data_IF_786026771513
#
_entry.id   IF_786026771513
#
_cell.length_a   1.000
_cell.length_b   1.000
_cell.length_c   1.000
_cell.angle_alpha   90.00
_cell.angle_beta   90.00
_cell.angle_gamma   90.00
#
_symmetry.space_group_name_H-M   'P 1'
#
loop_
_entity.id
_entity.type
_entity.pdbx_description
1 polymer ?
#
# COMPACT_ATOMS: atom_id res chain seq x y z
N UNK A 1 16.30 -24.46 39.89
CA UNK A 1 17.09 -24.06 40.54
C UNK A 1 17.34 -22.64 39.72
N UNK A 2 17.66 -21.24 40.31
CA UNK A 2 17.31 -20.42 39.40
C UNK A 2 18.85 -19.92 39.32
N UNK A 3 19.26 -19.80 38.23
CA UNK A 3 20.56 -18.79 37.72
C UNK A 3 19.69 -17.56 36.78
N UNK A 4 19.32 -16.59 37.69
CA UNK A 4 19.09 -15.71 36.61
C UNK A 4 20.91 -14.54 37.04
N UNK A 5 21.31 -14.99 35.83
CA UNK A 5 22.52 -13.73 36.20
C UNK A 5 21.88 -12.14 35.63
N UNK A 6 22.20 -12.41 37.18
CA UNK A 6 22.18 -10.43 37.32
C UNK A 6 23.51 -9.81 36.52
N UNK A 7 22.49 -9.19 35.26
CA UNK A 7 23.73 -8.25 34.63
C UNK A 7 23.93 -7.44 35.39
N UNK A 8 25.02 -6.71 35.59
CA UNK A 8 25.77 -5.65 36.25
C UNK A 8 24.83 -4.13 35.51
N UNK A 9 24.36 -3.24 36.47
CA UNK A 9 24.09 -2.20 35.85
C UNK A 9 24.39 -1.12 35.07
N UNK A 10 25.82 -1.20 34.97
CA UNK A 10 26.95 -1.02 34.04
C UNK A 10 27.08 -1.79 32.62
N UNK A 11 26.65 -2.90 32.52
CA UNK A 11 26.73 -3.92 31.19
C UNK A 11 24.87 -3.52 30.48
N UNK A 12 23.88 -3.51 31.62
CA UNK A 12 22.75 -2.85 30.53
C UNK A 12 23.01 -1.58 30.41
N UNK A 13 23.68 -0.27 30.86
CA UNK A 13 23.29 0.53 30.49
C UNK A 13 24.39 0.66 29.14
N UNK A 14 25.60 -0.09 29.08
CA UNK A 14 26.35 -0.16 27.88
C UNK A 14 25.87 -1.02 27.00
N UNK A 15 25.22 -2.12 26.68
CA UNK A 15 24.33 -2.67 25.86
C UNK A 15 23.39 -1.64 25.69
N UNK A 16 22.91 -0.62 26.13
CA UNK A 16 21.53 0.59 26.00
C UNK A 16 21.79 1.22 24.87
N UNK A 17 23.33 2.12 25.52
CA UNK A 17 24.15 3.10 24.88
C UNK A 17 24.74 2.45 23.32
N UNK A 18 25.06 1.36 23.07
CA UNK A 18 25.51 0.47 21.89
C UNK A 18 24.37 0.59 20.93
N UNK A 19 23.03 0.27 21.44
CA UNK A 19 22.09 -0.22 20.96
C UNK A 19 21.46 1.18 20.45
N UNK A 20 21.70 2.60 21.25
CA UNK A 20 20.96 3.47 20.33
C UNK A 20 21.80 4.52 19.22
N UNK A 21 23.11 4.18 19.66
CA UNK A 21 23.98 4.62 18.66
C UNK A 21 24.06 3.88 17.09
N UNK A 22 23.71 2.20 17.57
CA UNK A 22 23.25 1.45 16.16
C UNK A 22 22.22 2.16 15.28
N UNK A 23 21.57 2.29 16.01
CA UNK A 23 19.91 2.26 15.73
C UNK A 23 20.33 4.10 15.33
N UNK A 24 20.54 5.04 15.76
CA UNK A 24 21.19 6.33 15.31
C UNK A 24 22.26 6.83 13.33
N UNK A 25 22.67 5.45 13.56
CA UNK A 25 23.97 5.33 12.54
C UNK A 25 22.98 4.99 11.48
N UNK A 26 22.04 3.62 12.03
CA UNK A 26 20.83 2.92 10.85
C UNK A 26 19.91 4.07 10.00
N UNK A 27 19.89 4.77 10.98
CA UNK A 27 18.62 5.75 10.67
C UNK A 27 19.45 6.73 9.81
N UNK A 28 20.89 7.35 9.70
CA UNK A 28 21.24 7.99 8.90
C UNK A 28 21.51 7.28 7.21
N UNK A 29 21.89 6.12 7.19
CA UNK A 29 21.84 5.54 6.40
C UNK A 29 20.39 5.10 5.35
N UNK A 30 19.47 5.26 6.26
CA UNK A 30 18.28 5.22 6.06
C UNK A 30 17.44 6.67 5.38
N UNK A 31 17.89 7.65 6.12
CA UNK A 31 17.84 9.10 5.78
C UNK A 31 18.27 9.15 4.14
N UNK A 32 19.73 8.97 4.16
CA UNK A 32 20.33 9.09 2.68
C UNK A 32 19.85 8.24 1.91
N UNK A 33 19.74 7.00 1.97
CA UNK A 33 18.84 6.30 1.26
C UNK A 33 17.72 6.67 0.38
N UNK A 34 16.83 7.35 1.22
CA UNK A 34 15.22 8.25 1.40
C UNK A 34 15.75 9.55 0.22
N UNK A 35 17.07 10.25 0.56
CA UNK A 35 17.11 11.39 -0.20
C UNK A 35 17.59 10.81 -1.46
N UNK A 36 18.64 10.19 -1.50
CA UNK A 36 19.11 9.62 -3.00
C UNK A 36 18.34 8.98 -3.72
N UNK A 37 17.17 8.02 -3.33
CA UNK A 37 16.13 7.32 -3.84
C UNK A 37 15.61 8.42 -5.13
N UNK A 38 14.81 9.58 -4.47
CA UNK A 38 13.97 10.51 -5.60
C UNK A 38 14.80 11.02 -6.78
N UNK A 39 16.28 11.36 -6.21
CA UNK A 39 16.92 12.04 -7.29
C UNK A 39 17.57 11.02 -8.36
N UNK A 40 17.96 9.76 -8.03
CA UNK A 40 18.28 8.95 -9.40
C UNK A 40 16.90 8.64 -10.53
N UNK A 41 15.90 8.72 -9.43
CA UNK A 41 14.46 8.53 -10.21
C UNK A 41 13.87 10.00 -10.92
N UNK A 42 14.63 10.65 -10.81
CA UNK A 42 14.77 11.82 -11.41
C UNK A 42 15.53 12.12 -12.42
N UNK A 43 16.66 11.91 -12.12
CA UNK A 43 17.82 11.85 -13.47
C UNK A 43 17.71 10.58 -14.20
N UNK A 44 16.67 9.64 -13.98
CA UNK A 44 16.47 8.41 -15.30
C UNK A 44 15.18 8.86 -15.78
N UNK A 45 14.76 10.00 -16.14
CA UNK A 45 13.49 10.77 -16.18
C UNK A 45 12.43 10.47 -15.62
N UNK A 46 12.19 9.77 -14.60
CA UNK A 46 11.34 9.06 -13.80
C UNK A 46 11.04 7.65 -14.55
N UNK A 47 11.31 7.12 -15.22
CA UNK A 47 11.26 5.88 -15.64
C UNK A 47 11.49 5.09 -14.24
N UNK A 48 12.35 4.76 -13.92
CA UNK A 48 12.52 4.43 -12.31
C UNK A 48 11.84 4.83 -11.00
N UNK A 49 10.60 4.27 -10.53
CA UNK A 49 10.07 4.68 -9.48
C UNK A 49 10.52 4.86 -8.28
N UNK A 50 10.73 6.23 -7.89
CA UNK A 50 11.45 6.23 -6.32
C UNK A 50 11.11 4.70 -5.13
N UNK A 51 9.60 4.22 -5.64
CA UNK A 51 9.24 3.36 -4.66
C UNK A 51 10.48 2.04 -4.73
N UNK A 52 11.17 1.98 -6.43
CA UNK A 52 11.93 0.80 -6.07
C UNK A 52 13.11 1.03 -6.03
N UNK A 53 13.70 2.30 -6.41
CA UNK A 53 14.73 2.58 -5.79
C UNK A 53 14.79 2.62 -4.45
N UNK A 54 14.13 2.78 -3.38
CA UNK A 54 14.04 2.64 -1.77
C UNK A 54 13.91 1.33 -1.48
N UNK A 55 13.44 0.36 -1.91
CA UNK A 55 13.31 -0.93 -1.67
C UNK A 55 14.73 -1.37 -2.02
N UNK A 56 15.57 -1.48 -3.30
CA UNK A 56 16.54 -1.77 -3.53
C UNK A 56 17.47 -0.94 -2.43
N UNK A 57 17.46 -0.07 -2.66
CA UNK A 57 18.73 0.78 -1.80
C UNK A 57 18.82 0.42 0.07
N UNK A 58 17.61 -0.17 0.51
CA UNK A 58 17.30 -0.92 1.71
C UNK A 58 18.07 -2.37 1.30
N UNK A 59 17.77 -2.79 0.32
CA UNK A 59 18.19 -4.18 -0.09
C UNK A 59 19.85 -4.09 0.22
N UNK A 60 20.14 -2.97 0.04
CA UNK A 60 21.85 -2.81 -0.37
C UNK A 60 22.63 -2.24 0.89
N UNK A 61 21.73 -1.32 1.67
CA UNK A 61 22.21 -1.21 2.92
C UNK A 61 21.87 -2.07 3.90
N UNK A 62 20.67 -3.05 4.21
CA UNK A 62 20.60 -4.26 4.78
C UNK A 62 21.89 -5.27 5.43
N UNK A 63 21.09 -5.79 6.22
CA UNK A 63 22.40 -6.65 6.83
C UNK A 63 22.90 -7.89 5.62
N UNK A 64 21.65 -8.12 4.65
CA UNK A 64 22.15 -9.53 3.88
C UNK A 64 23.21 -9.12 2.73
N UNK A 65 23.46 -7.55 2.53
CA UNK A 65 24.71 -6.95 1.30
C UNK A 65 25.66 -5.95 2.26
N UNK A 66 25.43 -4.68 2.44
CA UNK A 66 26.56 -4.31 2.84
C UNK A 66 26.40 -4.08 4.76
N UNK A 67 24.93 -4.59 5.57
CA UNK A 67 25.06 -4.69 7.32
C UNK A 67 25.51 -2.92 7.29
N UNK A 68 25.17 -1.86 6.34
CA UNK A 68 25.25 -0.58 7.15
C UNK A 68 24.11 -0.21 7.97
N UNK A 69 23.41 -0.68 7.97
CA UNK A 69 21.94 -0.57 8.58
C UNK A 69 21.63 -1.86 9.46
N UNK A 70 20.72 -1.88 10.67
CA UNK A 70 20.64 -2.86 11.40
C UNK A 70 19.01 -2.43 11.60
N UNK A 71 18.31 -3.83 11.81
CA UNK A 71 16.62 -3.99 11.75
C UNK A 71 16.82 -3.62 13.15
N UNK A 72 16.95 -3.39 14.04
CA UNK A 72 17.09 -3.11 15.51
C UNK A 72 16.54 -1.81 16.69
N UNK A 73 15.94 -1.57 17.16
CA UNK A 73 15.28 -0.23 17.69
C UNK A 73 14.47 0.44 16.88
N UNK A 74 14.73 1.55 17.68
CA UNK A 74 13.33 2.55 16.91
C UNK A 74 12.91 2.26 15.29
N UNK A 75 13.89 2.45 14.70
CA UNK A 75 13.84 1.81 13.72
C UNK A 75 12.28 0.68 12.98
N UNK A 76 12.29 0.08 13.94
CA UNK A 76 10.90 -1.03 13.68
C UNK A 76 9.52 0.17 13.62
N UNK A 77 9.65 0.92 15.18
CA UNK A 77 7.88 1.36 15.05
C UNK A 77 8.33 2.41 14.13
N UNK A 78 8.98 3.45 13.40
CA UNK A 78 9.10 4.12 12.59
C UNK A 78 8.65 3.49 11.12
N UNK A 79 9.08 2.11 11.13
CA UNK A 79 8.48 1.05 9.79
C UNK A 79 6.78 1.19 9.99
N UNK A 80 6.47 0.87 11.20
CA UNK A 80 5.38 0.35 11.42
C UNK A 80 3.96 1.44 11.28
N UNK A 81 4.47 3.02 11.72
CA UNK A 81 3.94 4.15 11.38
C UNK A 81 4.03 4.48 9.95
N UNK A 82 4.83 4.15 9.11
CA UNK A 82 5.09 4.35 8.14
C UNK A 82 4.18 3.50 7.22
N UNK A 83 4.30 2.19 7.73
CA UNK A 83 3.01 1.30 7.09
C UNK A 83 2.01 1.25 7.14
N UNK A 84 1.32 1.91 8.28
CA UNK A 84 0.02 2.65 8.46
C UNK A 84 -0.41 4.20 7.71
N UNK A 85 0.61 4.80 7.84
CA UNK A 85 0.34 6.11 6.84
C UNK A 85 0.16 5.87 5.41
N UNK A 86 0.95 5.12 4.78
CA UNK A 86 1.00 4.53 3.57
C UNK A 86 -0.36 3.93 3.37
N UNK A 87 -1.21 2.99 4.33
CA UNK A 87 -2.55 2.48 4.20
C UNK A 87 -3.62 3.48 4.61
N UNK A 88 -3.21 4.54 5.57
CA UNK A 88 -3.86 5.75 5.70
C UNK A 88 -4.35 6.39 4.37
N UNK A 89 -3.33 6.48 3.66
CA UNK A 89 -3.53 7.61 2.55
C UNK A 89 -4.61 6.55 1.50
N UNK A 90 -3.88 5.13 1.48
CA UNK A 90 -4.35 4.35 0.37
C UNK A 90 -6.24 4.37 0.48
N UNK A 91 -6.73 4.21 1.68
CA UNK A 91 -8.20 4.34 2.12
C UNK A 91 -8.49 5.88 2.13
N UNK A 92 -7.82 6.86 2.81
CA UNK A 92 -8.40 8.27 2.19
C UNK A 92 -8.83 8.63 0.60
N UNK A 93 -7.91 7.62 -0.48
CA UNK A 93 -8.18 8.18 -1.75
C UNK A 93 -9.44 7.48 -2.34
N UNK A 94 -10.16 6.43 -1.36
CA UNK A 94 -10.89 5.47 -2.12
C UNK A 94 -12.70 6.69 -1.79
N UNK A 95 -13.10 6.74 -2.49
CA UNK A 95 -14.13 7.26 -2.96
C UNK A 95 -15.40 6.29 -2.93
N UNK A 96 -16.24 5.94 -1.87
CA UNK A 96 -17.41 4.68 -1.69
C UNK A 96 -18.29 5.14 -3.13
N UNK A 97 -18.39 6.43 -3.60
CA UNK A 97 -19.53 6.54 -4.11
C UNK A 97 -19.52 5.94 -5.76
N UNK A 98 -17.60 6.46 -6.20
CA UNK A 98 -17.55 5.67 -7.11
C UNK A 98 -17.59 4.01 -7.52
N UNK A 99 -18.09 3.40 -5.94
CA UNK A 99 -17.49 1.94 -6.24
C UNK A 99 -19.13 1.60 -6.65
N UNK A 100 -20.31 2.52 -6.40
CA UNK A 100 -21.83 1.76 -6.23
C UNK A 100 -21.70 1.76 -7.63
N UNK A 101 -21.41 2.48 -8.39
CA UNK A 101 -21.67 2.25 -10.42
C UNK A 101 -22.09 0.95 -11.08
N UNK A 102 -22.25 1.05 -12.09
CA UNK A 102 -21.92 -0.52 -13.20
C UNK A 102 -20.49 -0.78 -12.97
N UNK A 103 -19.32 0.28 -13.58
CA UNK A 103 -17.99 -0.14 -13.17
C UNK A 103 -17.45 -0.80 -11.95
N UNK A 104 -17.86 -0.26 -11.07
CA UNK A 104 -17.88 -0.56 -9.68
C UNK A 104 -17.81 -1.84 -9.40
N UNK A 105 -19.54 -2.54 -9.47
CA UNK A 105 -20.11 -4.09 -9.63
C UNK A 105 -19.24 -4.63 -10.68
N UNK A 106 -18.77 -4.48 -11.95
CA UNK A 106 -17.50 -5.23 -13.10
C UNK A 106 -16.83 -5.42 -12.53
N UNK A 107 -16.18 -3.85 -12.00
CA UNK A 107 -14.26 -4.03 -11.25
C UNK A 107 -14.76 -5.39 -10.02
N UNK A 108 -15.46 -5.42 -9.27
CA UNK A 108 -15.45 -6.55 -8.01
C UNK A 108 -15.81 -7.69 -8.33
N UNK A 109 -16.74 -7.86 -9.44
CA UNK A 109 -16.67 -9.41 -10.50
C UNK A 109 -15.49 -10.11 -11.11
N UNK A 110 -14.54 -8.74 -11.72
CA UNK A 110 -13.19 -8.65 -12.26
C UNK A 110 -12.26 -9.42 -11.00
N UNK A 111 -12.48 -8.48 -9.86
CA UNK A 111 -12.00 -9.18 -8.74
C UNK A 111 -11.95 -10.25 -8.04
N UNK A 112 -13.00 -11.15 -8.32
CA UNK A 112 -13.28 -12.30 -7.93
C UNK A 112 -13.03 -13.17 -8.98
N UNK A 113 -12.99 -13.28 -9.94
CA UNK A 113 -12.55 -14.00 -11.10
C UNK A 113 -10.60 -13.66 -11.07
N UNK A 114 -10.26 -12.93 -10.37
CA UNK A 114 -8.98 -12.74 -10.12
C UNK A 114 -8.45 -13.38 -8.92
N UNK A 115 -9.19 -13.42 -7.77
CA UNK A 115 -9.33 -14.26 -6.97
C UNK A 115 -9.54 -15.59 -7.22
N UNK A 116 -10.25 -16.06 -7.78
CA UNK A 116 -10.21 -17.60 -8.03
C UNK A 116 -9.14 -18.32 -8.88
N UNK A 117 -8.63 -17.20 -9.92
CA UNK A 117 -7.58 -17.24 -10.53
C UNK A 117 -5.40 -17.61 -10.08
N UNK A 118 -6.38 -16.43 -8.68
CA UNK A 118 -4.70 -16.51 -8.35
C UNK A 118 -4.64 -17.72 -7.35
N UNK A 119 -5.96 -17.97 -6.52
CA UNK A 119 -5.88 -19.69 -5.79
C UNK A 119 -5.41 -20.82 -6.48
N UNK A 120 -6.35 -21.07 -7.75
CA UNK A 120 -5.56 -21.82 -8.60
C UNK A 120 -3.87 -21.81 -9.08
N UNK A 121 -4.13 -20.45 -9.23
CA UNK A 121 -2.20 -20.62 -10.01
C UNK A 121 -1.63 -20.95 -8.44
N UNK A 122 -1.84 -20.40 -7.79
CA UNK A 122 -0.87 -20.48 -6.22
C UNK A 122 -0.94 -21.77 -5.87
N UNK A 123 -1.60 -22.63 -6.24
CA UNK A 123 -1.91 -24.15 -5.52
C UNK A 123 -1.71 -24.91 -6.86
N UNK A 124 -1.34 -24.47 -8.14
CA UNK A 124 -0.99 -25.32 -9.07
C UNK A 124 0.71 -25.11 -9.33
N UNK A 125 1.08 -23.99 -8.53
CA UNK A 125 2.46 -23.73 -8.24
C UNK A 125 2.90 -24.62 -7.22
N UNK A 126 2.16 -24.78 -6.10
CA UNK A 126 3.07 -24.84 -4.70
C UNK A 126 2.53 -26.35 -3.72
N UNK A 127 1.56 -26.67 -4.74
CA UNK A 127 0.88 -27.57 -4.39
C UNK A 127 -0.21 -27.86 -3.20
N UNK A 128 -0.63 -28.80 -2.80
CA UNK A 128 -1.77 -28.64 -1.78
C UNK A 128 -1.03 -28.65 -0.65
N UNK A 129 0.11 -29.26 -0.04
CA UNK A 129 0.91 -29.85 1.04
C UNK A 129 1.14 -28.33 1.74
N UNK A 130 1.58 -27.17 0.92
CA UNK A 130 1.98 -25.99 1.29
C UNK A 130 0.44 -24.70 1.07
N UNK A 131 -0.25 -25.60 1.22
CA UNK A 131 -1.97 -24.75 1.25
C UNK A 131 -1.55 -23.01 2.34
N UNK A 132 -0.76 -22.71 3.23
CA UNK A 132 -1.10 -21.86 4.03
C UNK A 132 -0.20 -20.97 2.90
N UNK A 133 0.87 -21.16 2.49
CA UNK A 133 1.69 -20.52 1.58
C UNK A 133 1.19 -20.46 0.23
N UNK A 134 0.51 -20.82 0.10
CA UNK A 134 -0.46 -20.87 -1.48
C UNK A 134 -1.59 -20.10 -1.22
N UNK A 135 -2.28 -20.09 -0.21
CA UNK A 135 -3.28 -18.61 0.90
C UNK A 135 -2.41 -17.54 0.57
N UNK A 136 -0.96 -17.19 1.17
CA UNK A 136 -0.34 -16.23 0.91
C UNK A 136 -0.30 -15.34 -0.22
N UNK A 137 0.54 -16.34 -0.87
CA UNK A 137 0.56 -16.04 -2.55
C UNK A 137 -0.60 -15.89 -3.23
N UNK A 138 -1.50 -15.90 -2.97
CA UNK A 138 -2.97 -15.90 -4.13
C UNK A 138 -3.67 -14.46 -3.16
N UNK A 139 -3.60 -13.98 -2.18
CA UNK A 139 -3.93 -13.60 -1.43
C UNK A 139 -2.97 -11.73 -2.07
N UNK A 140 -1.71 -11.83 -2.17
CA UNK A 140 -0.72 -11.18 -2.41
C UNK A 140 -0.78 -10.79 -4.20
N UNK A 141 -1.04 -11.81 -5.13
CA UNK A 141 -0.95 -11.80 -6.36
C UNK A 141 -2.06 -10.89 -6.77
N UNK A 142 -3.53 -11.00 -5.81
CA UNK A 142 -4.80 -10.15 -6.22
C UNK A 142 -4.99 -8.73 -5.98
N UNK A 143 -3.73 -8.16 -5.57
CA UNK A 143 -3.74 -6.97 -5.21
C UNK A 143 -3.27 -5.73 -6.11
N UNK A 144 -3.75 -4.47 -5.94
CA UNK A 144 -3.38 -3.73 -6.88
C UNK A 144 -2.97 -2.50 -5.53
N UNK A 145 -1.89 -1.61 -6.30
CA UNK A 145 -1.15 -0.44 -5.49
C UNK A 145 -1.45 0.49 -6.17
N UNK A 146 -2.72 1.65 -5.68
CA UNK A 146 -2.82 2.61 -5.91
C UNK A 146 -1.89 3.79 -5.46
N UNK A 147 -1.75 3.70 -3.97
CA UNK A 147 -0.59 4.91 -3.90
C UNK A 147 0.54 4.54 -4.36
N UNK A 148 1.03 3.89 -5.17
CA UNK A 148 2.17 3.64 -5.76
C UNK A 148 2.27 4.28 -7.23
N UNK A 149 0.80 4.14 -7.71
CA UNK A 149 0.33 4.48 -9.19
C UNK A 149 0.16 5.92 -9.13
N UNK A 150 -0.84 6.21 -8.54
CA UNK A 150 -1.13 7.78 -8.46
C UNK A 150 -0.05 8.44 -8.53
N UNK A 151 1.29 8.41 -8.11
CA UNK A 151 2.50 9.90 -8.36
C UNK A 151 2.45 9.27 -9.87
N UNK A 152 2.99 8.37 -10.84
CA UNK A 152 3.01 7.37 -12.10
C UNK A 152 1.62 8.19 -13.19
N UNK A 153 0.67 8.23 -12.60
CA UNK A 153 -0.91 8.50 -12.97
C UNK A 153 -0.94 9.95 -13.90
N UNK A 154 -0.01 10.87 -12.19
CA UNK A 154 -0.32 11.82 -12.15
C UNK A 154 0.34 12.90 -12.96
N UNK A 155 2.02 11.69 -12.98
CA UNK A 155 2.94 12.54 -14.23
C UNK A 155 2.67 12.25 -15.48
N UNK A 156 1.93 11.08 -15.75
CA UNK A 156 1.34 10.95 -17.25
C UNK A 156 -0.15 11.40 -17.83
N UNK A 157 -0.21 12.22 -17.01
CA UNK A 157 -1.25 12.81 -16.89
C UNK A 157 -2.85 12.13 -17.26
N UNK A 158 -2.64 10.90 -16.23
CA UNK A 158 -3.67 9.65 -16.66
C UNK A 158 -4.72 9.83 -15.67
N UNK A 159 -4.90 10.42 -14.87
CA UNK A 159 -6.11 10.50 -13.43
C UNK A 159 -7.47 11.01 -13.97
N UNK A 160 -7.62 12.21 -14.79
CA UNK A 160 -8.85 12.36 -15.77
C UNK A 160 -9.21 11.57 -16.75
N UNK A 161 -8.77 10.74 -17.01
CA UNK A 161 -8.81 9.88 -18.73
C UNK A 161 -9.54 8.65 -18.01
N UNK A 162 -10.74 8.18 -19.25
CA UNK A 162 -10.77 6.48 -18.50
C UNK A 162 -10.38 5.80 -18.20
N UNK A 163 -9.07 5.46 -18.41
CA UNK A 163 -7.95 4.58 -18.02
C UNK A 163 -7.50 5.10 -16.71
N UNK A 164 -7.21 6.12 -16.24
CA UNK A 164 -7.37 6.73 -14.84
C UNK A 164 -8.72 6.39 -13.68
N UNK A 165 -9.81 6.75 -14.53
CA UNK A 165 -11.27 6.59 -13.54
C UNK A 165 -11.20 5.06 -13.18
N UNK A 166 -10.73 4.39 -14.75
CA UNK A 166 -11.29 2.86 -14.68
C UNK A 166 -10.48 1.95 -13.40
N UNK A 167 -8.62 2.82 -13.26
CA UNK A 167 -7.82 2.18 -12.47
C UNK A 167 -7.90 2.64 -10.90
N UNK A 168 -8.80 3.47 -10.82
CA UNK A 168 -9.21 3.67 -9.31
C UNK A 168 -10.14 3.32 -8.77
N UNK A 169 -10.60 2.46 -9.52
CA UNK A 169 -11.81 2.01 -9.40
C UNK A 169 -11.33 0.19 -8.90
N UNK A 170 -10.58 -0.40 -10.29
CA UNK A 170 -9.93 -1.85 -10.04
C UNK A 170 -8.75 -1.75 -8.73
N UNK A 171 -8.47 -0.56 -8.74
CA UNK A 171 -7.38 -0.61 -7.25
C UNK A 171 -8.05 -0.08 -6.05
N UNK A 172 -9.23 0.88 -5.75
CA UNK A 172 -9.73 0.79 -4.31
C UNK A 172 -10.32 -0.91 -4.39
N UNK A 173 -10.52 -2.14 -4.86
CA UNK A 173 -11.45 -3.67 -4.77
C UNK A 173 -9.76 -3.56 -4.59
N UNK A 174 -9.35 -3.72 -5.22
CA UNK A 174 -7.49 -3.93 -5.04
C UNK A 174 -6.81 -4.03 -4.10
N UNK A 175 -7.03 -3.18 -3.52
CA UNK A 175 -6.90 -2.94 -2.02
C UNK A 175 -7.54 -3.26 -1.11
N UNK A 176 -8.70 -3.31 -0.58
CA UNK A 176 -9.70 -3.33 -0.03
C UNK A 176 -9.37 -5.19 0.36
N UNK A 177 -10.22 -5.66 -0.99
CA UNK A 177 -10.33 -6.80 -0.93
C UNK A 177 -9.01 -7.88 -0.16
N UNK A 178 -7.75 -7.80 -0.90
CA UNK A 178 -6.58 -8.41 -0.35
C UNK A 178 -6.64 -8.25 1.30
N UNK A 179 -6.91 -6.92 1.66
CA UNK A 179 -6.59 -6.73 3.26
C UNK A 179 -7.62 -7.52 4.16
N UNK A 180 -8.83 -7.61 3.27
CA UNK A 180 -10.15 -7.88 4.13
C UNK A 180 -9.80 -9.30 4.22
N UNK A 181 -8.96 -10.41 2.94
CA UNK A 181 -8.92 -11.46 2.62
C UNK A 181 -7.66 -11.68 3.65
N UNK A 182 -6.35 -11.21 3.76
CA UNK A 182 -5.48 -10.88 4.56
C UNK A 182 -6.05 -11.71 5.99
N UNK A 183 -6.81 -10.66 6.72
CA UNK A 183 -7.30 -10.59 8.25
C UNK A 183 -8.44 -11.90 8.26
N UNK A 184 -9.25 -12.41 7.33
CA UNK A 184 -9.61 -13.23 7.74
C UNK A 184 -9.19 -14.65 6.84
N UNK A 185 -8.43 -14.96 6.16
CA UNK A 185 -7.89 -16.16 6.28
C UNK A 185 -6.01 -16.49 6.71
N UNK A 186 -5.40 -15.61 7.39
CA UNK A 186 -4.08 -15.45 7.73
C UNK A 186 -4.28 -15.47 9.31
N UNK A 187 -5.91 -14.95 9.86
CA UNK A 187 -5.79 -15.28 11.24
C UNK A 187 -5.57 -16.96 11.87
N UNK A 188 -5.10 -16.46 12.91
CA UNK A 188 -4.71 -17.73 13.95
C UNK A 188 -5.90 -18.20 14.16
N UNK A 189 -7.45 -17.68 14.26
CA UNK A 189 -8.99 -17.96 14.54
C UNK A 189 -9.34 -18.98 13.84
N UNK A 190 -10.34 -19.47 14.16
CA UNK A 190 -11.22 -20.00 13.06
C UNK A 190 -12.18 -18.73 12.42
N UNK A 191 -12.56 -18.85 10.80
CA UNK A 191 -12.80 -17.96 10.32
C UNK A 191 -14.30 -17.54 10.26
N UNK A 192 -15.40 -18.21 11.47
CA UNK A 192 -16.50 -17.29 12.42
C UNK A 192 -16.33 -16.36 13.53
N UNK A 193 -14.81 -16.71 14.31
CA UNK A 193 -14.47 -16.02 14.98
C UNK A 193 -13.78 -14.82 14.83
N UNK A 194 -12.81 -14.92 13.33
CA UNK A 194 -11.93 -13.90 12.94
C UNK A 194 -13.32 -12.68 12.50
N UNK A 195 -14.74 -13.45 12.14
CA UNK A 195 -15.51 -12.59 11.21
C UNK A 195 -16.13 -11.89 12.28
N UNK A 196 -16.85 -12.39 13.09
CA UNK A 196 -17.58 -11.46 14.44
C UNK A 196 -16.38 -10.49 15.35
N UNK A 197 -15.11 -10.72 15.49
CA UNK A 197 -13.86 -9.88 15.39
C UNK A 197 -13.93 -8.78 14.45
N UNK A 198 -13.55 -8.89 13.36
CA UNK A 198 -13.64 -7.67 12.32
C UNK A 198 -15.21 -6.90 12.26
N UNK A 199 -16.18 -7.48 12.42
CA UNK A 199 -17.66 -6.66 12.83
C UNK A 199 -17.63 -5.86 13.93
N UNK A 200 -16.98 -6.43 15.00
CA UNK A 200 -16.63 -5.55 16.21
C UNK A 200 -15.61 -4.42 15.67
N UNK A 201 -14.49 -5.12 15.42
CA UNK A 201 -13.78 -3.93 14.41
C UNK A 201 -14.32 -2.57 14.10
N UNK A 202 -15.28 -3.17 13.23
CA UNK A 202 -15.76 -1.83 12.10
C UNK A 202 -17.06 -1.28 12.76
N UNK A 203 -17.41 -1.95 14.13
CA UNK A 203 -18.51 -1.03 15.08
C UNK A 203 -17.62 -0.24 15.80
N UNK A 204 -16.08 -0.61 16.33
CA UNK A 204 -15.49 0.36 16.92
C UNK A 204 -14.94 1.89 16.37
N UNK A 205 -14.75 1.18 15.13
CA UNK A 205 -14.11 2.12 13.94
C UNK A 205 -14.92 3.49 13.52
N UNK A 206 -16.54 2.80 13.34
CA UNK A 206 -17.32 3.64 12.89
C UNK A 206 -18.01 4.14 14.26
N UNK A 207 -17.82 4.12 15.76
CA UNK A 207 -17.60 4.88 16.74
C UNK A 207 -16.53 6.12 16.94
N UNK A 208 -15.44 5.28 16.52
CA UNK A 208 -14.05 6.46 16.39
C UNK A 208 -14.32 7.75 15.21
N UNK A 209 -14.86 7.01 14.42
CA UNK A 209 -14.90 8.26 13.26
C UNK A 209 -16.29 8.94 13.32
N UNK A 210 -16.93 8.86 14.17
CA UNK A 210 -18.50 9.32 14.31
C UNK A 210 -18.08 10.60 15.60
N UNK A 211 -16.99 10.19 16.62
CA UNK A 211 -16.91 11.07 17.52
C UNK A 211 -16.19 12.59 17.35
N UNK A 212 -15.19 12.67 16.80
CA UNK A 212 -15.06 14.37 16.14
C UNK A 212 -16.51 15.33 16.22
N UNK A 213 -17.57 14.53 15.24
CA UNK A 213 -18.82 15.14 15.00
C UNK A 213 -19.43 15.61 16.35
N UNK A 214 -19.57 14.44 17.15
CA UNK A 214 -20.55 14.40 18.24
C UNK A 214 -19.32 15.64 19.36
N UNK A 215 -18.47 15.56 19.18
CA UNK A 215 -17.10 16.42 20.25
C UNK A 215 -17.88 17.82 19.77
N UNK A 216 -18.34 18.14 18.30
CA UNK A 216 -17.99 19.32 17.58
C UNK A 216 -19.55 20.10 18.42
N UNK A 217 -20.06 18.80 18.37
CA UNK A 217 -21.56 19.42 18.12
C UNK A 217 -22.25 19.71 19.82
N UNK A 218 -21.10 19.04 20.78
CA UNK A 218 -21.25 19.67 22.63
C UNK A 218 -20.15 20.78 22.99
N UNK A 219 -19.55 20.74 22.42
CA UNK A 219 -18.15 21.43 22.31
C UNK A 219 -17.35 22.41 21.31
N UNK A 220 -18.11 23.21 20.91
CA UNK A 220 -18.57 24.31 19.87
C UNK A 220 -17.21 24.85 19.44
N UNK A 221 -16.59 25.48 20.77
CA UNK A 221 -15.27 25.98 20.96
C UNK A 221 -14.25 24.63 20.18
N UNK A 222 -13.95 23.82 21.01
CA UNK A 222 -13.18 22.82 20.20
C UNK A 222 -13.58 22.84 18.62
N UNK A 223 -14.45 22.69 18.13
CA UNK A 223 -14.54 22.90 16.27
C UNK A 223 -14.22 24.37 16.11
N UNK A 224 -13.62 25.08 16.27
CA UNK A 224 -13.50 26.26 16.51
C UNK A 224 -12.20 26.61 16.31
N UNK A 225 -10.89 26.35 17.48
CA UNK A 225 -9.70 26.11 17.63
C UNK A 225 -9.29 25.15 16.48
N UNK A 226 -10.06 24.02 16.09
CA UNK A 226 -9.56 23.42 15.12
C UNK A 226 -9.89 23.92 13.76
N UNK A 227 -10.27 24.32 13.33
CA UNK A 227 -10.79 25.46 12.55
C UNK A 227 -9.09 26.56 11.99
N UNK A 228 -9.56 27.37 12.91
CA UNK A 228 -8.34 28.40 13.54
C UNK A 228 -7.03 27.80 13.44
N UNK A 229 -6.87 26.79 14.34
CA UNK A 229 -5.43 26.30 13.97
C UNK A 229 -5.31 25.54 12.72
N UNK A 230 -5.76 25.24 11.53
CA UNK A 230 -5.70 24.62 10.59
C UNK A 230 -4.86 25.50 9.73
N UNK A 231 -4.74 26.42 10.20
CA UNK A 231 -3.68 27.91 9.08
C UNK A 231 -2.34 27.96 10.36
N UNK A 232 -2.66 27.33 11.15
CA UNK A 232 -1.21 27.94 12.47
C UNK A 232 -0.18 26.94 12.43
N UNK A 233 0.39 27.41 13.22
CA UNK A 233 2.09 26.74 13.48
C UNK A 233 1.30 25.17 14.45
N UNK A 234 0.43 25.00 14.96
CA UNK A 234 -0.81 24.37 15.84
C UNK A 234 -1.02 22.66 15.17
N UNK A 235 -0.93 22.93 13.83
CA UNK A 235 -0.97 21.62 13.10
C UNK A 235 -2.34 20.78 14.02
N UNK A 236 -2.86 21.14 14.45
CA UNK A 236 -4.23 20.72 15.51
C UNK A 236 -5.38 19.56 14.60
N UNK A 237 -5.55 20.35 13.15
CA UNK A 237 -5.91 18.71 12.31
C UNK A 237 -4.94 17.35 11.85
N UNK A 238 -3.72 17.85 11.84
CA UNK A 238 -2.69 17.06 11.19
C UNK A 238 -2.85 15.68 12.71
N UNK A 239 -2.28 16.49 13.71
CA UNK A 239 -2.43 16.00 15.10
C UNK A 239 -3.59 15.13 15.22
N UNK A 240 -4.81 15.19 15.44
CA UNK A 240 -6.52 14.44 15.50
C UNK A 240 -6.20 13.36 14.21
N UNK A 241 -5.71 13.63 13.47
CA UNK A 241 -5.28 12.39 12.10
C UNK A 241 -4.77 11.34 12.66
N UNK A 242 -3.71 11.88 12.97
CA UNK A 242 -2.67 11.00 13.64
C UNK A 242 -2.72 10.29 14.58
N UNK A 243 -3.42 10.77 15.69
CA UNK A 243 -3.96 10.29 16.84
C UNK A 243 -5.28 9.11 16.33
N UNK A 244 -5.67 9.55 15.78
CA UNK A 244 -6.84 8.63 14.71
C UNK A 244 -6.50 7.22 14.12
N UNK A 245 -5.62 7.67 13.45
CA UNK A 245 -4.77 6.63 12.86
C UNK A 245 -4.28 5.37 13.84
N UNK A 246 -3.46 6.23 14.86
CA UNK A 246 -2.72 5.61 16.40
C UNK A 246 -3.95 4.58 17.15
N UNK A 247 -4.95 5.11 17.51
CA UNK A 247 -5.97 4.88 18.14
C UNK A 247 -6.70 3.26 17.21
N UNK A 248 -7.07 3.49 15.96
CA UNK A 248 -7.19 2.71 14.91
C UNK A 248 -6.47 1.41 14.59
N UNK A 249 -5.22 1.73 14.50
CA UNK A 249 -4.12 0.46 14.55
C UNK A 249 -4.23 -0.15 15.60
N UNK A 250 -3.66 1.11 17.14
CA UNK A 250 -3.67 -0.58 18.43
C UNK A 250 -5.08 -1.23 18.28
N UNK A 251 -6.50 -0.46 18.10
CA UNK A 251 -7.83 -0.96 18.34
C UNK A 251 -7.04 -2.26 17.36
N UNK A 252 -6.90 -2.24 16.08
CA UNK A 252 -6.58 -3.26 15.06
C UNK A 252 -5.27 -4.76 16.47
N UNK A 253 -4.83 -4.29 16.26
CA UNK A 253 -3.71 -4.41 17.53
C UNK A 253 -4.21 -5.31 18.94
N UNK A 254 -5.10 -4.88 19.41
CA UNK A 254 -6.12 -5.45 20.53
C UNK A 254 -6.60 -6.29 20.13
N UNK A 255 -7.30 -6.21 19.14
CA UNK A 255 -8.21 -6.93 18.39
C UNK A 255 -7.56 -8.68 17.92
N UNK A 256 -6.17 -8.50 17.71
CA UNK A 256 -5.26 -9.36 17.24
C UNK A 256 -5.48 -9.82 15.90
N UNK A 257 -5.95 -8.27 15.35
CA UNK A 257 -6.39 -8.14 14.01
C UNK A 257 -4.75 -7.48 13.01
N UNK A 258 -4.33 -7.25 11.72
CA UNK A 258 -3.54 -6.86 11.21
C UNK A 258 -3.92 -5.10 11.45
N UNK A 259 -2.71 -4.63 11.73
CA UNK A 259 -2.63 -2.90 11.35
C UNK A 259 -2.62 -2.14 10.58
N UNK A 260 -2.67 -2.87 9.67
CA UNK A 260 -3.28 -2.20 7.85
C UNK A 260 -4.41 -2.03 8.32
N UNK A 261 -5.52 -2.62 8.72
CA UNK A 261 -6.69 -3.02 8.86
C UNK A 261 -6.95 -1.72 9.22
N UNK A 262 -6.43 -1.35 10.47
CA UNK A 262 -6.74 -0.34 11.34
C UNK A 262 -6.19 0.87 10.95
N UNK A 263 -5.52 0.95 9.87
CA UNK A 263 -5.06 2.29 9.70
C UNK A 263 -5.34 2.80 8.00
N UNK A 264 -6.03 1.36 7.01
CA UNK A 264 -6.71 1.78 6.01
C UNK A 264 -8.31 2.13 6.49
N UNK A 265 -8.94 1.82 7.65
CA UNK A 265 -9.79 2.00 8.03
C UNK A 265 -9.68 3.60 8.66
N UNK A 266 -9.01 3.94 9.23
CA UNK A 266 -8.41 5.30 9.51
C UNK A 266 -8.51 6.34 8.05
N UNK A 267 -8.12 5.85 7.62
CA UNK A 267 -8.31 6.85 6.05
C UNK A 267 -9.49 6.72 5.32
N UNK A 268 -10.41 5.55 5.16
CA UNK A 268 -11.62 5.78 4.64
C UNK A 268 -12.46 6.51 5.53
N UNK A 269 -12.54 6.33 6.90
CA UNK A 269 -13.24 7.25 7.62
C UNK A 269 -12.91 8.85 7.83
N UNK A 270 -12.03 8.90 7.46
CA UNK A 270 -11.12 10.72 6.90
C UNK A 270 -11.63 11.13 5.72
N UNK A 271 -11.37 10.18 4.97
CA UNK A 271 -12.47 10.37 3.44
C UNK A 271 -13.58 11.05 3.64
N UNK A 272 -14.72 10.10 4.30
CA UNK A 272 -16.08 10.36 4.75
C UNK A 272 -16.29 11.86 5.56
N UNK A 273 -15.38 12.04 6.34
CA UNK A 273 -14.84 13.45 7.17
C UNK A 273 -14.91 14.53 6.74
N UNK A 274 -14.08 14.31 5.75
CA UNK A 274 -13.43 15.64 5.38
C UNK A 274 -14.32 16.06 4.13
N UNK A 275 -14.70 17.80 3.77
CA UNK A 275 -15.88 18.27 3.01
C UNK A 275 -14.66 18.37 1.61
N UNK A 276 -15.62 18.22 0.96
CA UNK A 276 -14.77 18.22 -0.78
C UNK A 276 -13.85 19.48 -0.57
N UNK A 277 -14.37 20.44 -0.19
CA UNK A 277 -13.61 21.59 -0.66
C UNK A 277 -12.06 21.68 0.10
N UNK A 278 -12.00 20.71 0.99
CA UNK A 278 -10.30 20.74 1.85
C UNK A 278 -9.64 19.48 1.49
N UNK A 279 -10.24 18.86 0.66
CA UNK A 279 -9.81 17.71 0.76
C UNK A 279 -8.01 17.56 -0.37
N UNK A 280 -8.24 18.30 -1.46
CA UNK A 280 -6.67 18.57 -1.67
C UNK A 280 -5.85 19.57 -1.11
N UNK A 281 -6.24 20.15 0.41
CA UNK A 281 -5.19 20.91 1.04
C UNK A 281 -4.96 19.82 2.23
N UNK A 282 -5.79 18.75 2.37
CA UNK A 282 -5.57 18.10 4.06
C UNK A 282 -4.51 16.47 2.72
N UNK A 283 -4.45 16.19 2.13
CA UNK A 283 -3.71 15.00 1.04
C UNK A 283 -2.57 15.80 0.84
N UNK A 284 -2.53 17.20 0.36
CA UNK A 284 -1.26 17.68 0.47
C UNK A 284 -0.34 17.55 1.80
N UNK A 285 -1.23 17.48 2.70
CA UNK A 285 -0.30 17.90 4.09
C UNK A 285 0.11 16.72 4.51
N UNK A 286 -0.72 15.33 4.29
CA UNK A 286 -0.69 14.31 4.92
C UNK A 286 0.55 13.61 3.71
N UNK A 287 0.61 13.64 2.71
CA UNK A 287 1.66 13.55 1.24
C UNK A 287 3.03 13.84 1.87
N UNK A 288 3.14 15.60 2.42
CA UNK A 288 4.54 15.79 3.23
C UNK A 288 4.73 15.30 4.51
N UNK A 289 3.91 14.89 5.27
CA UNK A 289 4.01 13.92 6.33
C UNK A 289 4.65 12.41 6.15
N UNK A 290 3.71 11.60 5.70
CA UNK A 290 3.83 10.34 4.86
C UNK A 290 4.98 10.13 3.49
N UNK A 291 5.21 11.19 3.46
CA UNK A 291 6.60 11.02 1.65
C UNK A 291 7.62 11.41 2.12
N UNK A 292 7.88 12.39 3.20
CA UNK A 292 8.96 12.75 3.87
C UNK A 292 9.75 11.99 4.16
N UNK A 293 9.06 10.89 5.14
CA UNK A 293 10.02 10.46 6.30
C UNK A 293 9.27 8.80 6.05
N UNK A 294 7.76 8.81 6.53
CA UNK A 294 7.57 7.62 7.03
C UNK A 294 7.11 6.21 6.46
N UNK A 295 6.66 6.39 4.80
CA UNK A 295 6.51 5.76 4.25
C UNK A 295 8.28 5.61 3.17
N UNK A 296 9.07 6.07 3.11
CA UNK A 296 10.41 5.63 3.02
C UNK A 296 11.02 5.11 3.64
N UNK A 297 11.02 5.33 5.20
CA UNK A 297 11.23 4.41 5.93
C UNK A 297 11.06 3.31 5.72
N UNK A 298 9.81 2.67 5.59
CA UNK A 298 8.90 1.84 5.62
C UNK A 298 9.21 0.77 3.84
N UNK A 299 9.35 1.31 3.43
CA UNK A 299 10.04 0.88 2.12
C UNK A 299 11.33 0.39 1.76
N UNK A 300 12.27 1.52 2.61
CA UNK A 300 13.63 1.10 2.76
C UNK A 300 14.04 -0.43 3.66
N UNK A 301 13.21 -0.10 4.70
CA UNK A 301 13.39 -1.09 5.51
C UNK A 301 12.63 -2.79 5.38
N UNK A 302 11.96 -2.60 4.09
CA UNK A 302 11.14 -3.56 3.58
C UNK A 302 12.18 -4.38 2.74
N UNK A 303 12.86 -3.66 2.19
CA UNK A 303 14.12 -4.16 1.82
C UNK A 303 15.41 -4.61 2.08
N UNK A 304 15.66 -3.74 3.39
CA UNK A 304 16.35 -4.60 4.31
C UNK A 304 16.48 -5.36 4.28
N UNK A 305 15.30 -6.79 4.31
CA UNK A 305 14.29 -7.57 4.56
C UNK A 305 14.57 -8.59 3.63
N UNK A 306 15.27 -8.34 2.15
CA UNK A 306 15.01 -9.01 1.50
C UNK A 306 16.44 -9.80 1.17
N UNK A 307 16.75 -11.05 0.79
CA UNK A 307 17.88 -11.59 0.80
C UNK A 307 17.97 -12.00 -0.50
N UNK A 308 19.33 -11.47 -1.26
CA UNK A 308 19.33 -11.46 -2.62
C UNK A 308 20.31 -12.91 -2.98
N UNK A 309 20.78 -13.23 -1.91
CA UNK A 309 21.14 -14.67 -1.99
C UNK A 309 20.18 -15.99 -2.40
N UNK A 310 18.92 -15.86 -1.52
CA UNK A 310 17.85 -17.07 -1.68
C UNK A 310 16.80 -16.10 -2.81
N UNK A 311 17.32 -15.37 -3.46
CA UNK A 311 16.19 -14.84 -5.10
C UNK A 311 17.37 -15.65 -5.99
N UNK A 312 18.52 -15.64 -5.88
CA UNK A 312 19.52 -16.26 -6.68
C UNK A 312 19.43 -17.51 -6.71
N UNK A 313 19.00 -18.25 -5.53
CA UNK A 313 19.04 -19.83 -5.43
C UNK A 313 17.54 -19.67 -6.27
N UNK A 314 16.53 -19.32 -6.39
CA UNK A 314 15.39 -19.93 -7.03
C UNK A 314 15.08 -18.94 -7.74
N UNK A 315 15.73 -18.40 -8.84
CA UNK A 315 15.76 -17.80 -9.91
C UNK A 315 14.44 -18.02 -10.68
N UNK A 316 14.38 -19.01 -11.09
CA UNK A 316 12.48 -19.61 -11.60
C UNK A 316 11.41 -18.96 -11.17
N UNK A 317 11.75 -19.56 -9.70
CA UNK A 317 10.45 -19.00 -9.12
C UNK A 317 9.93 -17.48 -9.14
N UNK A 318 11.14 -16.51 -9.16
CA UNK A 318 10.56 -15.08 -9.48
C UNK A 318 10.32 -14.93 -11.05
N UNK A 319 10.71 -15.54 -11.66
CA UNK A 319 10.11 -15.54 -13.42
C UNK A 319 8.90 -16.50 -13.73
N UNK A 320 8.04 -17.06 -12.36
CA UNK A 320 7.15 -17.54 -12.43
C UNK A 320 6.34 -16.86 -12.09
N UNK A 321 6.38 -16.09 -10.99
CA UNK A 321 5.81 -15.23 -10.32
C UNK A 321 5.38 -13.84 -11.14
N UNK A 322 5.93 -13.27 -12.10
CA UNK A 322 6.09 -12.30 -12.64
C UNK A 322 4.89 -12.43 -13.28
N UNK A 323 4.71 -13.18 -14.25
CA UNK A 323 3.67 -13.96 -15.58
C UNK A 323 2.16 -14.41 -14.53
N UNK A 324 2.69 -14.72 -13.75
CA UNK A 324 1.97 -15.47 -12.32
C UNK A 324 0.42 -13.89 -12.05
N UNK A 325 1.28 -13.02 -12.07
CA UNK A 325 0.68 -11.88 -11.30
C UNK A 325 0.14 -11.24 -12.72
N UNK A 326 0.48 -11.10 -13.29
CA UNK A 326 -0.15 -10.42 -14.58
C UNK A 326 -1.13 -11.38 -15.80
N UNK A 327 -1.45 -12.69 -15.10
CA UNK A 327 -2.40 -13.34 -15.55
C UNK A 327 -3.14 -13.57 -15.03
N UNK A 328 -3.49 -13.42 -13.83
CA UNK A 328 -4.46 -13.45 -12.41
C UNK A 328 -5.09 -12.44 -12.10
N UNK A 329 -4.07 -11.41 -12.39
CA UNK A 329 -4.51 -9.77 -12.32
C UNK A 329 -4.80 -9.27 -13.30
N UNK A 330 -3.58 -9.13 -14.00
CA UNK A 330 -3.91 -8.10 -15.42
C UNK A 330 -4.58 -8.50 -16.55
N UNK A 331 -4.37 -9.99 -16.85
CA UNK A 331 -5.27 -10.35 -17.90
C UNK A 331 -6.94 -10.78 -17.61
N UNK A 332 -6.85 -10.80 -16.70
CA UNK A 332 -8.79 -10.94 -16.51
C UNK A 332 -9.40 -9.71 -16.77
N UNK A 333 -8.66 -8.63 -16.12
CA UNK A 333 -9.16 -7.54 -16.23
C UNK A 333 -8.79 -6.48 -17.99
N UNK A 334 -8.33 -7.60 -18.36
CA UNK A 334 -7.96 -6.82 -20.08
C UNK A 334 -9.04 -7.36 -20.64
N UNK A 335 -9.53 -8.85 -20.78
CA UNK A 335 -9.96 -9.66 -21.07
C UNK A 335 -11.98 -9.39 -21.03
N UNK A 336 -12.03 -8.65 -19.81
CA UNK A 336 -13.22 -8.05 -19.06
C UNK A 336 -13.47 -6.68 -20.04
N UNK A 337 -12.50 -6.07 -20.03
CA UNK A 337 -12.99 -4.54 -20.92
C UNK A 337 -12.91 -4.90 -22.22
N UNK A 338 -12.62 -5.76 -23.26
CA UNK A 338 -12.24 -6.62 -24.29
C UNK A 338 -13.56 -7.21 -24.82
N UNK A 339 -14.50 -7.70 -23.61
CA UNK A 339 -15.55 -8.86 -24.37
C UNK A 339 -16.55 -8.57 -23.62
N UNK A 340 -16.74 -7.33 -22.98
CA UNK A 340 -17.89 -7.25 -21.83
C UNK A 340 -18.01 -5.52 -21.64
N UNK A 341 -19.40 -5.41 -21.83
CA UNK A 341 -19.50 -3.87 -21.12
C UNK A 341 -19.47 -3.08 -20.00
N UNK A 342 -18.37 -2.79 -19.70
CA UNK A 342 -18.61 -2.55 -18.08
C UNK A 342 -18.68 -1.12 -17.33
N UNK A 343 -19.14 -0.60 -18.77
CA UNK A 343 -19.03 1.47 -18.13
C UNK A 343 -17.84 2.11 -17.80
N UNK A 344 -16.58 1.51 -18.33
CA UNK A 344 -15.26 1.88 -18.12
C UNK A 344 -15.33 3.52 -19.16
N UNK A 345 -15.79 3.55 -20.45
CA UNK A 345 -15.69 4.48 -21.65
C UNK A 345 -14.71 4.21 -22.40
N UNK A 346 -13.54 3.15 -22.13
CA UNK A 346 -12.31 2.66 -22.75
C UNK A 346 -13.17 1.99 -24.15
N UNK A 347 -12.30 2.78 -25.31
CA UNK A 347 -12.60 2.81 -26.45
C UNK A 347 -11.54 1.43 -27.36
N UNK A 348 -10.58 2.10 -27.27
CA UNK A 348 -9.13 1.78 -27.91
C UNK A 348 -8.73 0.20 -26.95
N UNK A 349 -7.74 -0.82 -27.49
CA UNK A 349 -7.55 -2.46 -27.15
C UNK A 349 -6.26 -1.67 -26.08
N UNK A 350 -5.39 -0.90 -26.43
CA UNK A 350 -4.21 -0.04 -26.20
C UNK A 350 -4.64 0.68 -24.57
N UNK A 351 -5.98 1.18 -24.76
CA UNK A 351 -6.04 1.73 -23.19
C UNK A 351 -6.20 0.83 -22.09
N UNK A 352 -7.03 -0.57 -22.78
CA UNK A 352 -7.76 -1.68 -21.80
C UNK A 352 -6.42 -2.45 -21.71
N UNK A 353 -5.36 -2.67 -22.94
CA UNK A 353 -3.99 -3.27 -22.16
C UNK A 353 -3.60 -2.19 -21.21
N UNK A 354 -3.45 -0.95 -21.39
CA UNK A 354 -2.71 0.09 -20.09
C UNK A 354 -3.28 -0.12 -18.98
N UNK A 355 -4.87 -0.49 -18.67
CA UNK A 355 -5.50 -0.59 -17.43
C UNK A 355 -5.20 -1.60 -17.00
N UNK A 356 -4.99 -2.93 -17.43
CA UNK A 356 -4.91 -4.04 -17.05
C UNK A 356 -3.15 -4.09 -16.46
N UNK A 357 -2.08 -3.62 -17.02
CA UNK A 357 -0.90 -3.67 -16.77
C UNK A 357 -0.85 -2.66 -15.53
N UNK A 358 -1.09 -1.55 -15.54
CA UNK A 358 -1.84 -1.03 -14.10
C UNK A 358 -2.21 -1.86 -12.94
N UNK A 359 -2.83 -2.38 -13.48
CA UNK A 359 -4.08 -3.28 -12.68
C UNK A 359 -3.17 -3.97 -11.55
N UNK A 360 -2.14 -4.68 -12.52
CA UNK A 360 -1.51 -6.00 -11.86
C UNK A 360 -0.11 -5.37 -11.37
N UNK A 361 -0.14 -3.76 -10.76
CA UNK A 361 0.62 -3.68 -10.26
C UNK A 361 0.55 -3.39 -8.09
N UNK A 362 1.39 -3.82 -7.55
CA UNK A 362 1.13 -4.90 -6.37
C UNK A 362 1.78 -4.60 -5.04
N UNK A 363 2.73 -4.04 -5.11
CA UNK A 363 3.86 -3.58 -4.35
C UNK A 363 3.62 -3.76 -2.81
N UNK A 364 3.26 -2.84 -2.32
CA UNK A 364 3.04 -2.88 -1.05
C UNK A 364 2.10 -3.63 -0.46
N UNK A 365 0.75 -3.98 -0.71
CA UNK A 365 0.35 -5.04 -0.37
C UNK A 365 1.25 -6.55 -0.41
N UNK A 366 1.92 -6.92 -1.49
CA UNK A 366 2.72 -7.50 -1.60
C UNK A 366 3.52 -8.11 -0.35
N UNK A 367 4.66 -6.58 0.18
CA UNK A 367 5.42 -6.14 1.28
C UNK A 367 4.51 -6.42 2.70
N UNK A 368 3.50 -5.76 2.89
CA UNK A 368 2.38 -6.23 3.94
C UNK A 368 2.04 -7.47 4.41
N UNK A 369 1.38 -8.22 2.93
CA UNK A 369 0.99 -9.85 3.49
C UNK A 369 2.16 -10.60 3.65
N UNK A 370 3.60 -10.26 2.66
CA UNK A 370 4.58 -11.08 3.14
C UNK A 370 5.05 -11.09 4.98
N UNK A 371 5.22 -9.73 5.13
CA UNK A 371 5.65 -9.37 6.72
C UNK A 371 4.90 -10.27 7.42
N UNK A 372 3.27 -10.01 7.19
CA UNK A 372 2.10 -10.30 8.44
C UNK A 372 2.78 -12.28 8.31
N UNK A 373 2.79 -12.82 6.88
CA UNK A 373 2.65 -14.23 7.01
C UNK A 373 4.44 -14.81 7.41
N UNK A 374 5.33 -13.85 7.48
CA UNK A 374 6.85 -14.25 8.15
C UNK A 374 6.37 -14.23 9.29
N UNK A 375 6.07 -12.93 9.78
CA UNK A 375 5.45 -12.82 11.70
C UNK A 375 4.87 -14.06 11.93
N UNK A 376 3.82 -14.77 11.38
CA UNK A 376 2.88 -15.53 11.72
C UNK A 376 3.57 -17.09 11.17
N UNK A 377 4.76 -16.86 11.30
CA UNK A 377 5.38 -18.34 10.48
C UNK A 377 4.37 -19.08 9.79
N UNK A 378 3.94 -18.64 8.96
CA UNK A 378 3.46 -19.03 7.25
C UNK A 378 4.40 -19.14 6.59
N UNK A 379 5.46 -18.13 6.38
CA UNK A 379 5.58 -17.69 5.07
C UNK A 379 7.56 -17.97 5.31
N UNK A 380 8.25 -18.57 5.07
CA UNK A 380 9.58 -18.26 5.07
C UNK A 380 10.66 -17.44 4.93
N UNK A 381 11.32 -16.69 5.22
CA UNK A 381 11.89 -15.30 5.00
C UNK A 381 12.62 -15.34 3.50
N UNK A 382 13.04 -16.43 2.99
CA UNK A 382 13.52 -16.84 1.30
C UNK A 382 12.63 -16.44 0.60
N UNK A 383 11.20 -17.49 0.89
CA UNK A 383 9.80 -16.92 -0.15
C UNK A 383 9.47 -15.38 -0.25
N UNK A 384 9.19 -15.17 1.09
CA UNK A 384 8.34 -13.48 1.01
C UNK A 384 9.90 -12.63 0.57
N UNK A 385 10.74 -12.48 0.52
CA UNK A 385 11.96 -11.97 -0.48
C UNK A 385 12.03 -11.78 -1.86
N UNK A 386 11.47 -13.33 -2.48
CA UNK A 386 10.85 -13.33 -3.40
C UNK A 386 10.14 -12.46 -4.03
N UNK A 387 8.86 -12.89 -3.60
CA UNK A 387 7.37 -12.15 -3.74
C UNK A 387 7.75 -10.78 -3.89
N UNK A 388 8.62 -10.30 -2.89
CA UNK A 388 9.29 -8.70 -2.69
C UNK A 388 9.66 -8.38 -3.94
N UNK A 389 10.58 -8.88 -4.28
CA UNK A 389 11.15 -8.68 -5.43
C UNK A 389 10.29 -8.53 -6.76
N UNK A 390 9.67 -9.99 -7.02
CA UNK A 390 8.73 -10.32 -8.36
C UNK A 390 7.91 -8.49 -7.72
N UNK A 391 7.26 -8.42 -6.95
CA UNK A 391 6.57 -6.98 -6.80
C UNK A 391 7.38 -5.91 -7.00
N UNK A 392 8.29 -5.75 -6.42
CA UNK A 392 9.21 -4.65 -7.07
C UNK A 392 9.53 -4.73 -8.42
N UNK A 393 9.52 -5.55 -9.13
CA UNK A 393 9.93 -5.69 -10.82
C UNK A 393 8.56 -5.11 -11.19
N UNK A 394 7.26 -5.76 -10.74
CA UNK A 394 5.90 -5.13 -11.35
C UNK A 394 6.12 -3.97 -11.64
N UNK A 395 6.37 -3.10 -10.33
CA UNK A 395 6.32 -1.92 -10.04
C UNK A 395 6.99 -1.43 -11.16
N UNK A 396 8.39 -2.08 -11.63
CA UNK A 396 8.96 -0.93 -12.33
C UNK A 396 8.70 -1.73 -14.10
N UNK A 397 7.93 -3.02 -13.85
CA UNK A 397 8.16 -3.21 -16.03
C UNK A 397 6.65 -3.05 -15.83
N UNK A 398 5.81 -3.08 -15.76
CA UNK A 398 3.93 -2.80 -16.15
C UNK A 398 3.83 -1.02 -16.11
N UNK A 399 4.20 -0.21 -15.57
CA UNK A 399 3.88 1.24 -15.59
C UNK A 399 4.95 1.78 -16.65
N UNK A 400 5.74 0.67 -16.66
CA UNK A 400 7.16 1.13 -18.13
C UNK A 400 6.21 0.41 -19.41
N UNK A 401 5.94 -0.57 -19.62
CA UNK A 401 5.47 -1.30 -20.40
C UNK A 401 4.17 -0.48 -20.44
N UNK A 402 3.29 0.15 -19.83
CA UNK A 402 2.05 0.66 -20.55
C UNK A 402 2.16 2.28 -20.79
N UNK A 403 3.03 2.97 -20.54
CA UNK A 403 3.70 4.03 -20.77
C UNK A 403 3.79 4.02 -22.39
N UNK A 404 4.61 3.14 -22.93
CA UNK A 404 4.64 3.02 -24.25
C UNK A 404 3.19 2.53 -25.17
N UNK A 405 1.64 2.63 -24.80
CA UNK A 405 0.51 2.22 -25.10
C UNK A 405 -0.09 3.18 -25.03
N UNK A 406 0.61 4.81 -26.19
CA UNK A 406 -0.26 5.97 -26.36
C UNK A 406 -1.36 5.98 -26.38
N UNK A 407 -2.28 6.77 -25.85
CA UNK A 407 -3.31 6.64 -26.20
C UNK A 407 -3.74 7.10 -27.69
N UNK A 408 -4.71 6.75 -28.37
CA UNK A 408 -4.94 7.30 -29.85
C UNK A 408 -5.16 8.59 -30.02
N UNK A 409 -4.08 9.68 -30.59
CA UNK A 409 -4.01 11.38 -30.75
C UNK A 409 -5.50 11.70 -30.49
N UNK A 410 -6.59 10.98 -30.52
CA UNK A 410 -8.18 11.52 -30.98
C UNK A 410 -8.48 12.16 -29.63
N UNK A 411 -7.74 12.09 -28.12
CA UNK A 411 -8.12 12.54 -27.21
C UNK A 411 -7.14 13.44 -26.70
N UNK A 412 -6.03 14.09 -27.39
CA UNK A 412 -5.42 15.46 -27.20
C UNK A 412 -5.89 16.21 -27.92
N UNK A 413 -6.66 16.07 -29.41
CA UNK A 413 -7.42 17.28 -30.20
C UNK A 413 -8.55 17.35 -29.15
N UNK A 414 -9.43 17.00 -28.31
CA UNK A 414 -10.81 17.40 -27.65
C UNK A 414 -10.18 18.21 -26.96
N UNK A 415 -9.36 17.99 -25.83
CA UNK A 415 -8.77 19.02 -24.83
C UNK A 415 -8.43 20.35 -25.22
N UNK A 416 -7.83 20.26 -26.80
CA UNK A 416 -7.29 21.67 -27.21
C UNK A 416 -8.31 22.39 -27.97
N UNK A 417 -9.31 21.99 -27.75
CA UNK A 417 -10.87 22.48 -28.42
C UNK A 417 -11.69 22.39 -27.27
N UNK A 418 -11.56 23.43 -26.07
CA UNK A 418 -12.18 23.90 -24.80
C UNK A 418 -13.60 24.02 -25.61
N UNK A 419 -14.85 24.32 -24.52
CA UNK A 419 -15.88 24.51 -25.07
C UNK A 419 -15.83 26.34 -25.69
N UNK A 420 -15.32 27.02 -26.19
CA UNK A 420 -15.87 28.29 -26.47
C UNK A 420 -15.50 28.84 -27.68
N UNK A 421 -15.87 28.45 -28.86
CA UNK A 421 -15.81 29.41 -29.75
C UNK A 421 -16.97 29.58 -31.12
N UNK A 422 -17.86 29.67 -30.29
CA UNK A 422 -19.22 29.96 -31.32
C UNK A 422 -20.52 30.16 -30.10
N UNK A 423 -20.37 31.49 -30.12
CA UNK A 423 -21.29 32.17 -29.39
C UNK A 423 -21.26 33.26 -29.74
N UNK A 424 -21.91 34.02 -31.13
CA UNK A 424 -22.17 35.39 -31.48
C UNK A 424 -22.43 36.10 -30.08
#
# INVERSE_FOLDING_TARGET
MLYASSASSAEIILVSEVNQTDTLVSFVWIMAAALVAPLISYATGKRIPAVVLLIAFGCLIGPHVLGLASEAGGVGLIKEIGLGMLFLLAGYEIDPETLRGKEGRSGLSTWIICAVLSFLGAFAILGFDNSSTAIVLAIAVTSTAIGTLLPIMKQQNLLNTPVGSSLMIHGAIGEIAPILAMALLLSARSTWMTAAVLFAFFLVAIVVGILPKTVKLFLPWMGRAMVDGAGSTNQTVLRLILLMLAILMAVAAVFELDVVLGAFAAGFILRQMVPQKYRTALEQRLDVVGYSLLIPVFFIRSGMSINPAAVAEKPWFLLVLIPLIYITRGLPVFLREMFFSTGSGLKDWREKLQLSLFAATALPIIVAVTEVATASHILSHENASIMVAAGSITVLLFPLLASHLKPAKAYMESEQQGPDASRP
#
